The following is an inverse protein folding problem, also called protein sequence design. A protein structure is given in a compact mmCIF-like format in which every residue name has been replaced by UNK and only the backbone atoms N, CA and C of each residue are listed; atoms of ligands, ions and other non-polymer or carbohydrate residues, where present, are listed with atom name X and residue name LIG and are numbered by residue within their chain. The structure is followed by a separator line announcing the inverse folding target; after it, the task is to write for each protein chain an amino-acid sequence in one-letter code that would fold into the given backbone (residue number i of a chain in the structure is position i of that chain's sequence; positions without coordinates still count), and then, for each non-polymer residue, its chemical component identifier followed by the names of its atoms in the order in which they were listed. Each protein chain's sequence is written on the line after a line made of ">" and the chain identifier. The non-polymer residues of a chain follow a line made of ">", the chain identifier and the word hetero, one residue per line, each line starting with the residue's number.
data_IF_661394731172
#
_entry.id   IF_661394731172
#
_cell.length_a   1.000
_cell.length_b   1.000
_cell.length_c   1.000
_cell.angle_alpha   90.00
_cell.angle_beta   90.00
_cell.angle_gamma   90.00
#
_symmetry.space_group_name_H-M   'P 1'
#
loop_
_entity.id
_entity.type
_entity.pdbx_description
1 polymer ?
#
# COMPACT_ATOMS: atom_id res chain seq x y z
N UNK A 1 -13.37 23.15 -22.25
CA UNK A 1 -12.59 21.61 -22.04
C UNK A 1 -11.31 21.37 -21.18
N UNK A 2 -11.03 22.70 -21.18
CA UNK A 2 -9.09 22.25 -21.04
C UNK A 2 -8.99 22.94 -19.61
N UNK A 3 -9.87 23.36 -18.37
CA UNK A 3 -10.55 23.89 -17.43
C UNK A 3 -10.64 22.53 -16.66
N UNK A 4 -11.81 21.48 -17.05
CA UNK A 4 -12.42 20.47 -16.47
C UNK A 4 -11.14 19.56 -16.32
N UNK A 5 -9.74 19.10 -17.42
CA UNK A 5 -9.06 18.29 -17.36
C UNK A 5 -7.89 18.84 -16.09
N UNK A 6 -8.16 20.11 -16.34
CA UNK A 6 -6.51 20.82 -15.25
C UNK A 6 -7.37 20.63 -13.52
N UNK A 7 -8.70 20.54 -13.32
CA UNK A 7 -9.29 20.12 -12.06
C UNK A 7 -9.11 18.45 -12.35
N UNK A 8 -9.01 17.94 -13.30
CA UNK A 8 -8.67 16.35 -12.59
C UNK A 8 -7.72 16.05 -12.35
N UNK A 9 -6.46 16.38 -12.48
CA UNK A 9 -4.90 16.59 -11.55
C UNK A 9 -5.03 17.27 -10.53
N UNK A 10 -5.74 17.61 -9.87
CA UNK A 10 -5.64 17.67 -8.67
C UNK A 10 -6.13 16.22 -7.79
N UNK A 11 -4.91 16.05 -6.60
CA UNK A 11 -5.05 14.97 -5.64
C UNK A 11 -6.11 14.65 -5.45
N UNK A 12 -7.05 15.57 -4.45
CA UNK A 12 -8.60 15.47 -3.79
C UNK A 12 -8.93 15.01 -4.57
N UNK A 13 -9.34 15.66 -5.83
CA UNK A 13 -10.28 15.69 -6.91
C UNK A 13 -10.09 14.03 -7.59
N UNK A 14 -9.28 13.61 -8.06
CA UNK A 14 -8.60 12.68 -8.94
C UNK A 14 -8.68 11.16 -7.82
N UNK A 15 -8.28 11.37 -5.88
CA UNK A 15 -8.55 10.53 -5.26
C UNK A 15 -10.47 10.43 -5.24
N UNK A 16 -11.31 10.86 -5.19
CA UNK A 16 -12.55 10.95 -4.88
C UNK A 16 -13.23 10.26 -6.15
N UNK A 17 -12.67 10.65 -7.18
CA UNK A 17 -13.24 10.31 -8.59
C UNK A 17 -13.05 8.95 -8.43
N UNK A 18 -11.71 8.74 -8.25
CA UNK A 18 -11.09 7.06 -8.38
C UNK A 18 -12.40 5.96 -7.39
N UNK A 19 -12.36 6.54 -6.10
CA UNK A 19 -13.19 5.86 -4.87
C UNK A 19 -14.78 5.90 -5.38
N UNK A 20 -15.06 6.78 -5.84
CA UNK A 20 -16.48 6.68 -6.31
C UNK A 20 -16.60 5.86 -7.88
N UNK A 21 -15.56 5.76 -8.80
CA UNK A 21 -15.33 4.54 -9.90
C UNK A 21 -15.20 3.10 -8.89
N UNK A 22 -14.58 2.91 -7.96
CA UNK A 22 -14.33 2.18 -6.97
C UNK A 22 -15.95 1.45 -6.88
N UNK A 23 -16.47 2.22 -6.27
CA UNK A 23 -17.65 1.74 -5.27
C UNK A 23 -18.79 1.83 -6.51
N UNK A 24 -18.74 2.23 -7.59
CA UNK A 24 -19.95 2.38 -8.61
C UNK A 24 -19.41 0.70 -8.59
N UNK A 25 -18.56 0.34 -9.10
CA UNK A 25 -17.97 -1.12 -9.73
C UNK A 25 -18.31 -2.44 -8.60
N UNK A 26 -17.69 -1.78 -7.08
CA UNK A 26 -18.66 -2.39 -7.09
C UNK A 26 -19.90 -3.48 -6.38
N UNK A 27 -20.35 -2.33 -6.40
CA UNK A 27 -22.05 -2.06 -6.72
C UNK A 27 -22.47 -2.53 -7.47
N UNK A 28 -22.09 -2.51 -8.90
CA UNK A 28 -22.24 -2.95 -9.55
C UNK A 28 -22.47 -4.76 -10.07
N UNK A 29 -20.97 -5.03 -9.78
CA UNK A 29 -19.99 -6.54 -9.27
C UNK A 29 -21.47 -7.39 -8.74
N UNK A 30 -21.35 -6.68 -7.18
CA UNK A 30 -22.42 -7.44 -6.47
C UNK A 30 -24.01 -7.65 -6.89
N UNK A 31 -24.26 -6.90 -8.01
CA UNK A 31 -25.80 -7.12 -8.57
C UNK A 31 -25.76 -7.56 -9.38
N UNK A 32 -24.66 -8.27 -10.59
CA UNK A 32 -24.38 -9.14 -11.71
C UNK A 32 -24.19 -10.70 -11.04
N UNK A 33 -23.93 -10.61 -9.45
CA UNK A 33 -23.73 -11.92 -9.07
C UNK A 33 -25.22 -12.67 -9.15
N UNK A 34 -25.16 -14.28 -9.03
CA UNK A 34 -26.49 -14.82 -8.37
C UNK A 34 -26.56 -14.55 -6.78
N UNK A 35 -27.89 -14.38 -6.74
CA UNK A 35 -28.25 -13.98 -5.39
C UNK A 35 -27.77 -15.06 -4.36
N UNK A 36 -27.43 -14.35 -3.03
CA UNK A 36 -26.72 -15.04 -2.08
C UNK A 36 -28.21 -16.43 -1.22
N UNK A 37 -27.31 -17.73 -1.53
CA UNK A 37 -28.37 -18.90 -1.19
C UNK A 37 -27.58 -18.93 -0.03
N UNK A 38 -28.07 -19.10 1.02
CA UNK A 38 -27.28 -19.65 2.29
C UNK A 38 -26.93 -21.29 2.20
N UNK A 39 -25.79 -21.48 2.49
CA UNK A 39 -25.87 -23.16 2.54
C UNK A 39 -25.06 -23.77 3.22
N UNK A 40 -24.68 -24.72 3.91
CA UNK A 40 -24.29 -25.08 5.19
C UNK A 40 -22.70 -24.69 5.35
N UNK A 41 -22.02 -25.01 4.01
CA UNK A 41 -20.66 -24.96 3.84
C UNK A 41 -19.63 -23.40 2.98
N UNK A 42 -20.90 -23.14 3.18
CA UNK A 42 -20.70 -21.95 1.67
C UNK A 42 -19.17 -20.39 2.52
N UNK A 43 -19.58 -20.46 3.78
CA UNK A 43 -18.82 -19.77 4.42
C UNK A 43 -17.70 -19.91 5.37
N UNK A 44 -17.57 -21.06 5.40
CA UNK A 44 -16.59 -22.19 5.96
C UNK A 44 -15.22 -21.87 5.25
N UNK A 45 -14.26 -21.60 6.02
CA UNK A 45 -12.91 -21.50 5.33
C UNK A 45 -12.34 -22.69 4.43
N UNK A 46 -11.37 -22.44 3.62
CA UNK A 46 -11.26 -23.59 2.29
C UNK A 46 -9.99 -24.12 3.54
N UNK A 47 -10.35 -25.55 3.60
CA UNK A 47 -10.12 -26.50 4.67
C UNK A 47 -9.92 -28.33 4.25
N UNK A 48 -10.67 -28.15 2.97
CA UNK A 48 -11.00 -29.33 2.27
C UNK A 48 -12.01 -30.36 3.01
N UNK A 49 -12.46 -29.14 3.08
CA UNK A 49 -13.94 -30.16 4.43
C UNK A 49 -13.62 -30.62 6.03
N UNK A 50 -11.76 -30.62 6.14
CA UNK A 50 -11.54 -30.54 7.57
C UNK A 50 -12.37 -29.23 8.44
N UNK A 51 -12.15 -29.46 9.80
CA UNK A 51 -12.48 -28.62 10.82
C UNK A 51 -11.69 -27.93 11.16
N UNK A 52 -11.35 -27.20 10.75
CA UNK A 52 -10.23 -26.18 10.71
C UNK A 52 -10.67 -24.48 11.90
N UNK A 53 -10.40 -24.98 13.20
CA UNK A 53 -10.74 -24.06 14.24
C UNK A 53 -9.41 -22.85 13.97
N UNK A 54 -10.09 -21.97 13.52
CA UNK A 54 -8.61 -20.89 12.86
C UNK A 54 -7.84 -20.15 14.37
N UNK A 55 -6.77 -20.35 14.04
CA UNK A 55 -5.81 -20.17 15.11
C UNK A 55 -4.95 -18.64 14.17
N UNK A 56 -4.64 -17.84 15.47
CA UNK A 56 -3.75 -16.62 15.15
C UNK A 56 -1.54 -17.11 14.57
N UNK A 57 -1.75 -17.13 13.02
CA UNK A 57 -0.43 -17.70 13.19
C UNK A 57 0.58 -16.50 13.41
N UNK A 58 1.62 -16.45 13.99
CA UNK A 58 2.57 -15.92 13.86
C UNK A 58 3.17 -15.50 12.92
N UNK A 59 3.10 -14.39 11.93
CA UNK A 59 3.79 -14.67 10.86
C UNK A 59 4.76 -14.41 10.94
N UNK A 60 5.65 -14.10 10.02
CA UNK A 60 7.36 -14.07 10.11
C UNK A 60 7.61 -12.59 10.12
N UNK A 61 8.48 -11.51 10.87
CA UNK A 61 8.91 -10.19 11.23
C UNK A 61 9.02 -10.09 10.08
N UNK A 62 9.45 -10.91 8.92
CA UNK A 62 10.33 -10.31 7.56
C UNK A 62 9.36 -9.04 6.72
N UNK A 63 8.30 -9.60 7.24
CA UNK A 63 7.75 -8.93 5.98
C UNK A 63 7.54 -7.13 7.04
N UNK A 64 7.78 -7.35 7.90
CA UNK A 64 7.78 -5.72 8.91
C UNK A 64 9.13 -4.94 8.16
N UNK A 65 10.26 -5.49 8.35
CA UNK A 65 11.72 -4.91 7.28
C UNK A 65 11.54 -4.86 5.89
N UNK A 66 10.49 -5.21 5.42
CA UNK A 66 9.93 -4.93 4.01
C UNK A 66 9.14 -3.57 4.01
N UNK A 67 8.36 -3.78 4.83
CA UNK A 67 7.17 -2.73 4.40
C UNK A 67 7.72 -1.32 5.21
N UNK A 68 8.45 -1.48 6.24
CA UNK A 68 9.55 -0.45 6.82
C UNK A 68 10.34 0.21 6.29
N UNK A 69 11.15 -0.28 5.32
CA UNK A 69 11.97 0.03 4.53
C UNK A 69 11.18 0.61 3.05
N UNK A 70 9.97 0.35 2.47
CA UNK A 70 9.52 0.56 1.25
C UNK A 70 8.42 2.08 1.63
N UNK A 71 8.36 1.95 3.03
CA UNK A 71 7.50 3.49 3.77
C UNK A 71 8.36 4.72 3.81
N UNK A 72 9.57 4.38 4.39
CA UNK A 72 10.88 5.41 4.66
C UNK A 72 10.78 5.52 2.81
N UNK A 73 11.82 4.78 2.15
CA UNK A 73 12.15 4.83 0.88
C UNK A 73 10.82 5.94 0.33
N UNK A 74 9.41 5.66 0.44
CA UNK A 74 8.11 6.16 -0.51
C UNK A 74 7.72 7.68 -0.14
N UNK A 75 8.43 7.64 1.29
CA UNK A 75 8.32 9.67 1.60
C UNK A 75 9.32 10.40 1.17
N UNK A 76 10.58 9.44 0.92
CA UNK A 76 12.22 10.20 0.62
C UNK A 76 11.71 10.29 -0.96
N UNK A 77 10.78 9.55 -1.62
CA UNK A 77 10.74 9.24 -3.45
C UNK A 77 9.11 10.90 -3.28
N UNK A 78 8.74 11.07 -2.55
CA UNK A 78 7.51 11.89 -2.67
C UNK A 78 8.27 13.47 -2.04
N UNK A 79 9.19 13.20 -1.31
CA UNK A 79 9.55 14.38 -0.73
C UNK A 79 10.68 15.44 -2.10
N UNK A 80 10.83 14.14 -2.96
CA UNK A 80 12.19 14.68 -4.10
C UNK A 80 11.14 15.40 -5.35
N UNK A 81 9.95 14.00 -5.59
CA UNK A 81 9.20 14.45 -6.51
C UNK A 81 8.73 15.85 -6.12
N UNK A 82 8.47 16.57 -4.78
CA UNK A 82 8.18 17.68 -4.76
C UNK A 82 9.18 18.60 -4.36
N UNK A 83 10.05 18.43 -4.30
CA UNK A 83 11.15 19.58 -4.37
C UNK A 83 11.12 20.27 -5.52
N UNK A 84 11.19 21.79 -4.88
CA UNK A 84 11.41 22.71 -5.99
C UNK A 84 13.18 22.47 -6.68
N UNK A 85 13.17 22.82 -7.87
CA UNK A 85 14.35 22.97 -8.57
C UNK A 85 15.30 23.43 -7.95
N UNK A 86 16.61 23.58 -8.15
CA UNK A 86 17.95 24.22 -7.46
C UNK A 86 18.55 24.37 -6.35
N UNK A 87 18.59 25.01 -5.32
CA UNK A 87 19.49 24.72 -4.24
C UNK A 87 18.92 23.62 -3.30
N UNK A 88 17.41 23.27 -3.23
CA UNK A 88 16.79 22.70 -3.19
C UNK A 88 17.24 20.75 -3.30
N UNK A 89 17.19 20.80 -4.79
CA UNK A 89 17.78 19.29 -5.07
C UNK A 89 18.86 18.56 -4.17
N UNK A 90 19.78 19.48 -3.94
CA UNK A 90 20.54 18.60 -2.83
C UNK A 90 20.24 18.39 -1.86
N UNK A 91 19.70 19.25 -1.00
CA UNK A 91 18.83 18.81 -0.16
C UNK A 91 18.42 17.78 -0.18
N UNK A 92 17.36 17.26 -0.96
CA UNK A 92 16.59 16.03 -1.61
C UNK A 92 17.95 14.85 -1.90
N UNK A 93 18.80 15.37 -2.32
CA UNK A 93 20.09 14.21 -2.74
C UNK A 93 20.67 13.93 -1.44
N UNK A 94 20.82 14.59 -0.70
CA UNK A 94 21.56 14.31 0.89
C UNK A 94 20.58 13.32 1.55
N UNK A 95 19.07 13.78 1.45
CA UNK A 95 18.37 13.10 2.39
C UNK A 95 18.17 11.58 1.67
N UNK A 96 18.19 11.38 0.61
CA UNK A 96 18.10 9.79 0.00
C UNK A 96 19.34 9.04 0.32
N UNK A 97 20.25 10.01 -0.15
CA UNK A 97 22.17 9.47 0.92
C UNK A 97 21.64 8.71 2.28
N UNK A 98 21.01 9.58 2.84
CA UNK A 98 20.65 9.17 4.65
C UNK A 98 20.03 8.01 4.97
N UNK A 99 19.02 8.28 4.05
CA UNK A 99 17.94 7.35 4.12
C UNK A 99 18.86 5.93 3.82
N UNK A 100 19.23 5.64 2.78
CA UNK A 100 20.20 4.59 2.11
C UNK A 100 20.93 4.25 2.74
N UNK A 101 22.12 4.97 3.62
CA UNK A 101 22.92 4.53 4.92
C UNK A 101 21.77 4.04 6.03
N UNK A 102 20.86 4.67 6.49
CA UNK A 102 20.16 3.96 7.58
C UNK A 102 19.63 2.86 6.91
N UNK A 103 19.51 2.48 6.22
CA UNK A 103 18.58 1.19 5.37
C UNK A 103 19.80 -0.04 5.38
N UNK A 104 21.26 0.37 4.80
CA UNK A 104 22.07 -0.62 4.74
C UNK A 104 22.49 -0.93 6.49
N UNK A 105 22.91 0.30 7.20
CA UNK A 105 23.07 -0.15 8.66
C UNK A 105 21.93 -0.90 9.76
N UNK A 106 20.63 -0.91 9.18
CA UNK A 106 19.38 -1.19 10.10
C UNK A 106 19.77 -3.08 9.02
N UNK A 107 19.75 -3.08 7.87
CA UNK A 107 20.07 -4.08 7.35
C UNK A 107 21.73 -5.25 7.73
N UNK A 108 22.93 -4.50 8.02
CA UNK A 108 23.79 -4.98 8.55
C UNK A 108 24.30 -5.19 10.17
N UNK A 109 23.15 -4.33 10.73
CA UNK A 109 23.29 -4.10 12.15
C UNK A 109 21.95 -5.26 12.49
N UNK A 110 20.64 -5.31 12.14
CA UNK A 110 19.50 -5.91 12.93
C UNK A 110 20.16 -7.61 12.83
N UNK A 111 21.55 -8.57 12.37
CA UNK A 111 21.31 -9.32 12.11
C UNK A 111 22.66 -9.99 13.07
N UNK A 112 22.76 -9.66 13.97
CA UNK A 112 24.39 -10.17 14.70
C UNK A 112 23.74 -10.81 16.21
N UNK A 113 22.66 -10.22 16.61
CA UNK A 113 21.96 -10.39 17.72
C UNK A 113 20.73 -10.91 18.03
N UNK A 114 20.26 -11.45 17.00
CA UNK A 114 19.30 -12.21 16.70
C UNK A 114 19.37 -14.10 16.71
#
# INVERSE_FOLDING_TARGET
>A
MFEIIGEFFYPIVTFLACLVAVLVWYLIAGKLGPAYKEAKYKLTPYACGEDYKGGKAHHSYNFFHVAFFFTVLHVGALLIATAPSGEGALLGVALIGSMAITAVALYTGGGKDA
#
